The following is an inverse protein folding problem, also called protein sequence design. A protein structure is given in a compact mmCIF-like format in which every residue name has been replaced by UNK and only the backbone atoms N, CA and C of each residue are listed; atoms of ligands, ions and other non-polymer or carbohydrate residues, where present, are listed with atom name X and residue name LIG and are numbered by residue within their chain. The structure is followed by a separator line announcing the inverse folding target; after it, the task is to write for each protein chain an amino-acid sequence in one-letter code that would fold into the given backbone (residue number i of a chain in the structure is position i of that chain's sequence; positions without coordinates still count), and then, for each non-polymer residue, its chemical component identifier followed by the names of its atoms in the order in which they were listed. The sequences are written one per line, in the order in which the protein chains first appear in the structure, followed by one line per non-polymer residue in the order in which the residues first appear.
data_IF_041942605491
#
_entry.id   IF_041942605491
#
_cell.length_a   1.000
_cell.length_b   1.000
_cell.length_c   1.000
_cell.angle_alpha   90.00
_cell.angle_beta   90.00
_cell.angle_gamma   90.00
#
_symmetry.space_group_name_H-M   'P 1'
#
loop_
_entity.id
_entity.type
_entity.pdbx_description
1 polymer ?
#
# COMPACT_ATOMS: atom_id res chain seq x y z
N UNK A 1 6.77 43.99 43.25
CA UNK A 1 7.63 43.99 41.41
C UNK A 1 8.68 42.97 41.13
N UNK A 2 8.69 41.77 42.23
CA UNK A 2 9.33 40.81 41.87
C UNK A 2 8.89 39.62 41.20
N UNK A 3 7.77 39.62 41.11
CA UNK A 3 6.71 38.36 40.12
C UNK A 3 6.83 38.88 38.40
N UNK A 4 6.97 40.06 38.03
CA UNK A 4 6.70 40.16 36.47
C UNK A 4 8.00 39.79 35.85
N UNK A 5 9.34 39.76 36.55
CA UNK A 5 10.53 39.11 35.89
C UNK A 5 10.33 38.20 35.46
N UNK A 6 9.99 37.23 36.34
CA UNK A 6 10.23 35.69 35.48
C UNK A 6 9.41 35.20 34.73
N UNK A 7 7.95 35.59 34.56
CA UNK A 7 6.89 35.43 33.26
C UNK A 7 7.84 36.20 32.15
N UNK A 8 8.80 36.89 31.93
CA UNK A 8 9.08 37.22 30.35
C UNK A 8 10.45 36.55 30.55
N UNK A 9 11.34 35.70 31.19
CA UNK A 9 12.29 35.14 31.19
C UNK A 9 12.19 33.68 30.68
N UNK A 10 10.79 33.25 31.17
CA UNK A 10 10.64 31.48 30.18
C UNK A 10 9.82 32.01 29.25
N UNK A 11 8.56 32.91 29.08
CA UNK A 11 8.58 33.03 27.22
C UNK A 11 9.65 33.07 26.19
N UNK A 12 10.88 33.56 26.95
CA UNK A 12 12.23 34.07 25.93
C UNK A 12 13.05 32.79 25.74
N UNK A 13 13.21 31.98 26.99
CA UNK A 13 14.09 30.72 26.72
C UNK A 13 12.79 30.08 25.88
N UNK A 14 11.41 29.87 26.20
CA UNK A 14 10.62 28.46 24.93
C UNK A 14 10.27 29.13 23.65
N UNK A 15 10.91 30.68 23.66
CA UNK A 15 10.63 30.84 21.93
C UNK A 15 12.14 30.37 21.46
N UNK A 16 13.06 30.58 22.58
CA UNK A 16 14.77 30.37 21.84
C UNK A 16 14.67 28.76 21.45
N UNK A 17 13.81 28.35 22.54
CA UNK A 17 13.63 26.34 22.14
C UNK A 17 13.74 26.22 21.11
N UNK A 18 11.90 26.62 20.58
CA UNK A 18 11.51 26.51 19.46
C UNK A 18 12.08 27.03 17.87
N UNK A 19 12.65 28.00 18.33
CA UNK A 19 13.30 28.20 17.06
C UNK A 19 14.75 27.15 16.65
N UNK A 20 15.31 26.75 17.49
CA UNK A 20 16.54 25.37 17.37
C UNK A 20 15.96 24.46 16.94
N UNK A 21 14.53 24.00 17.40
CA UNK A 21 14.49 22.70 16.95
C UNK A 21 13.66 23.17 15.43
N UNK A 22 13.05 24.47 15.46
CA UNK A 22 13.34 24.42 13.66
C UNK A 22 13.93 24.52 13.11
N UNK A 23 14.99 25.24 13.29
CA UNK A 23 16.74 24.79 12.65
C UNK A 23 17.07 23.79 12.58
N UNK A 24 17.25 22.72 13.32
CA UNK A 24 17.32 21.39 13.22
C UNK A 24 16.47 20.90 12.19
N UNK A 25 15.00 20.85 12.46
CA UNK A 25 13.97 20.41 10.90
C UNK A 25 14.55 20.45 10.15
N UNK A 26 14.89 21.34 9.62
CA UNK A 26 15.03 22.48 8.58
C UNK A 26 16.19 21.77 7.73
N UNK A 27 17.49 21.72 8.66
CA UNK A 27 19.04 20.82 8.19
C UNK A 27 18.98 19.16 8.01
N UNK A 28 17.81 18.92 8.89
CA UNK A 28 17.65 17.87 8.26
C UNK A 28 16.83 16.83 7.18
N UNK A 29 16.36 18.15 6.78
CA UNK A 29 15.56 18.02 5.54
C UNK A 29 16.72 18.35 4.24
N UNK A 30 17.32 19.39 4.64
CA UNK A 30 18.64 19.55 3.75
C UNK A 30 19.56 18.34 3.65
N UNK A 31 19.51 17.77 4.25
CA UNK A 31 20.86 16.30 4.48
C UNK A 31 20.32 15.43 3.71
N UNK A 32 18.67 15.09 3.74
CA UNK A 32 18.52 14.28 3.04
C UNK A 32 17.80 14.17 1.49
N UNK A 33 17.77 15.72 1.25
CA UNK A 33 18.15 15.88 0.65
C UNK A 33 19.96 15.69 -0.74
N UNK A 34 20.39 16.25 -0.26
CA UNK A 34 22.09 16.14 -0.83
C UNK A 34 22.49 13.87 -1.06
N UNK A 35 21.67 13.77 0.20
CA UNK A 35 21.82 11.97 0.21
C UNK A 35 21.04 11.23 -0.88
N UNK A 36 20.00 11.97 -1.81
CA UNK A 36 19.00 11.33 -2.93
C UNK A 36 20.28 11.78 -4.19
N UNK A 37 20.75 12.76 -4.32
CA UNK A 37 21.59 13.13 -5.37
C UNK A 37 22.89 12.78 -5.61
N UNK A 38 23.18 12.01 -4.56
CA UNK A 38 24.32 11.24 -4.69
C UNK A 38 24.81 9.80 -5.15
N UNK A 39 23.42 9.26 -5.86
CA UNK A 39 23.50 7.94 -5.81
C UNK A 39 22.95 7.54 -7.75
N UNK A 40 22.61 9.10 -8.06
CA UNK A 40 22.22 8.45 -9.35
C UNK A 40 23.32 9.08 -10.52
N UNK A 41 24.47 8.44 -10.40
CA UNK A 41 25.64 8.59 -11.16
C UNK A 41 26.39 7.07 -11.22
N UNK A 42 26.35 5.96 -11.35
CA UNK A 42 26.98 4.91 -11.83
C UNK A 42 26.17 3.64 -11.58
N UNK A 43 25.67 3.08 -12.97
CA UNK A 43 26.29 1.75 -13.48
C UNK A 43 25.66 1.80 -14.67
N UNK A 44 26.11 1.85 -16.15
CA UNK A 44 25.92 0.88 -17.38
C UNK A 44 26.86 -0.31 -16.95
N UNK A 45 26.15 -1.20 -17.27
CA UNK A 45 26.98 -2.41 -18.29
C UNK A 45 25.80 -3.64 -18.82
N UNK A 46 25.40 -3.76 -19.75
CA UNK A 46 24.73 -4.88 -20.35
C UNK A 46 25.41 -5.90 -20.75
N UNK A 47 24.68 -6.86 -20.63
CA UNK A 47 25.03 -8.72 -20.69
C UNK A 47 23.74 -8.73 -21.83
N UNK A 48 24.42 -8.80 -23.08
CA UNK A 48 22.84 -9.36 -23.79
C UNK A 48 22.99 -10.83 -23.96
N UNK A 49 21.60 -11.25 -23.40
CA UNK A 49 20.84 -13.04 -23.54
C UNK A 49 19.61 -12.94 -24.69
N UNK A 50 20.11 -13.26 -25.76
CA UNK A 50 19.35 -14.02 -26.82
C UNK A 50 18.05 -15.20 -26.61
N UNK A 51 17.26 -14.82 -26.60
CA UNK A 51 16.26 -16.16 -26.49
C UNK A 51 15.79 -17.01 -27.93
N UNK A 52 16.08 -17.72 -28.52
CA UNK A 52 15.46 -18.92 -29.69
C UNK A 52 14.49 -18.83 -29.36
N UNK A 53 13.39 -18.63 -30.66
CA UNK A 53 11.87 -19.38 -31.12
C UNK A 53 12.59 -20.34 -31.94
N UNK A 54 11.64 -21.08 -31.21
CA UNK A 54 11.21 -23.03 -32.28
C UNK A 54 9.80 -22.70 -32.06
N UNK A 55 9.22 -22.96 -33.44
CA UNK A 55 8.25 -23.62 -33.42
C UNK A 55 7.96 -24.71 -34.01
N UNK A 56 6.85 -25.58 -33.46
CA UNK A 56 6.07 -26.74 -33.93
C UNK A 56 4.86 -26.94 -33.88
N UNK A 57 4.70 -27.26 -35.46
CA UNK A 57 3.06 -27.69 -35.71
C UNK A 57 2.83 -28.90 -35.89
N UNK A 58 2.10 -29.33 -35.49
CA UNK A 58 1.48 -30.82 -35.33
C UNK A 58 -0.05 -30.80 -35.35
N UNK A 59 -0.77 -30.77 -36.16
CA UNK A 59 -2.29 -31.38 -36.64
C UNK A 59 -2.31 -32.06 -37.12
N UNK A 60 -2.70 -33.52 -36.38
CA UNK A 60 -3.16 -34.57 -37.19
C UNK A 60 -4.42 -34.75 -37.71
N UNK A 61 -5.24 -34.98 -38.76
CA UNK A 61 -6.54 -35.45 -39.25
C UNK A 61 -6.79 -36.88 -38.08
N UNK A 62 -8.27 -36.78 -38.53
CA UNK A 62 -9.62 -37.64 -38.68
C UNK A 62 -10.82 -36.83 -39.39
N UNK A 63 -10.88 -37.30 -40.36
CA UNK A 63 -11.69 -37.76 -41.06
C UNK A 63 -13.35 -37.58 -41.05
N UNK A 64 -13.95 -37.10 -42.15
CA UNK A 64 -15.50 -37.21 -42.09
C UNK A 64 -16.10 -38.84 -42.33
N UNK A 65 -17.39 -38.72 -42.23
CA UNK A 65 -18.35 -39.46 -42.57
C UNK A 65 -19.55 -39.04 -42.09
N UNK A 66 -20.41 -38.78 -43.49
CA UNK A 66 -21.97 -39.84 -42.92
C UNK A 66 -22.97 -38.91 -42.13
N UNK A 67 -23.73 -38.67 -43.24
CA UNK A 67 -25.50 -37.91 -43.78
C UNK A 67 -26.44 -38.70 -43.17
N UNK A 68 -26.82 -38.60 -42.69
CA UNK A 68 -29.08 -38.23 -43.03
C UNK A 68 -29.43 -37.36 -42.42
N UNK A 69 -30.91 -37.68 -42.62
CA UNK A 69 -32.06 -36.32 -42.71
C UNK A 69 -33.07 -36.51 -41.75
N UNK A 70 -34.03 -35.81 -41.34
CA UNK A 70 -34.19 -34.86 -40.25
C UNK A 70 -35.36 -35.13 -39.40
N UNK A 71 -35.27 -35.47 -37.97
CA UNK A 71 -36.54 -34.92 -37.30
C UNK A 71 -36.61 -34.12 -36.41
N UNK A 72 -38.15 -33.42 -36.64
CA UNK A 72 -39.01 -32.06 -36.12
C UNK A 72 -38.47 -32.25 -34.60
N UNK A 73 -37.94 -31.26 -33.72
CA UNK A 73 -37.96 -31.47 -32.33
C UNK A 73 -38.06 -29.71 -32.56
N UNK A 74 -39.11 -29.18 -32.38
CA UNK A 74 -39.46 -27.78 -31.74
C UNK A 74 -38.97 -27.49 -30.26
N UNK A 75 -37.82 -27.05 -30.16
CA UNK A 75 -37.43 -26.68 -29.08
C UNK A 75 -37.61 -25.18 -29.04
N UNK A 76 -38.29 -25.04 -28.30
CA UNK A 76 -38.67 -23.22 -27.77
C UNK A 76 -37.30 -22.70 -27.42
N UNK A 77 -37.22 -21.88 -28.25
CA UNK A 77 -35.79 -21.05 -28.02
C UNK A 77 -36.62 -19.91 -26.98
N UNK A 78 -36.73 -20.46 -25.52
CA UNK A 78 -36.27 -19.47 -24.18
C UNK A 78 -35.28 -18.55 -24.24
N UNK A 79 -35.57 -17.84 -25.03
CA UNK A 79 -34.59 -16.59 -24.88
C UNK A 79 -34.55 -15.95 -23.48
N UNK A 80 -33.71 -15.92 -22.52
CA UNK A 80 -33.74 -15.22 -21.02
C UNK A 80 -33.43 -13.87 -21.32
N UNK A 81 -34.64 -13.36 -20.91
CA UNK A 81 -34.93 -11.25 -20.92
C UNK A 81 -33.72 -11.40 -20.48
N UNK A 82 -32.20 -10.11 -20.95
CA UNK A 82 -31.47 -9.51 -20.12
C UNK A 82 -31.81 -8.52 -19.07
N UNK A 83 -33.18 -8.58 -18.82
CA UNK A 83 -33.23 -7.73 -18.11
C UNK A 83 -33.38 -8.37 -16.38
N UNK A 84 -32.83 -9.34 -15.92
CA UNK A 84 -32.60 -8.68 -14.70
C UNK A 84 -31.14 -7.76 -14.08
N UNK A 85 -32.04 -6.66 -13.64
CA UNK A 85 -31.57 -5.68 -12.97
C UNK A 85 -30.30 -5.99 -12.52
N UNK A 86 -29.22 -5.70 -12.75
CA UNK A 86 -27.92 -4.96 -12.53
C UNK A 86 -28.08 -3.53 -12.28
N UNK A 87 -29.02 -3.56 -11.06
CA UNK A 87 -28.44 -2.04 -10.68
C UNK A 87 -27.08 -1.68 -10.88
N UNK A 88 -27.00 -0.49 -11.39
CA UNK A 88 -25.38 -0.33 -10.91
C UNK A 88 -25.39 0.38 -9.76
N UNK A 89 -24.65 -0.65 -8.91
CA UNK A 89 -24.11 -0.75 -7.56
C UNK A 89 -22.95 1.14 -7.81
N UNK A 90 -23.67 1.80 -7.89
CA UNK A 90 -22.91 3.42 -8.15
C UNK A 90 -21.92 3.25 -6.41
N UNK A 91 -21.65 2.49 -5.72
CA UNK A 91 -20.31 2.56 -5.11
C UNK A 91 -20.22 4.16 -4.82
N UNK A 92 -19.89 4.56 -3.73
CA UNK A 92 -19.74 6.36 -3.31
C UNK A 92 -18.28 5.72 -3.06
N UNK A 93 -17.68 7.15 -2.81
CA UNK A 93 -16.09 7.01 -2.52
C UNK A 93 -16.50 6.05 -1.24
N UNK A 94 -15.42 5.57 -0.47
CA UNK A 94 -14.96 4.85 0.87
C UNK A 94 -14.99 6.08 1.94
N UNK A 95 -15.73 6.12 2.90
CA UNK A 95 -15.67 6.51 4.05
C UNK A 95 -15.39 5.71 5.52
N UNK A 96 -15.28 4.50 4.97
CA UNK A 96 -15.05 3.18 6.42
C UNK A 96 -14.49 2.29 5.66
N UNK A 97 -13.74 1.34 6.74
CA UNK A 97 -13.78 0.28 6.45
C UNK A 97 -13.09 -0.70 7.73
N UNK A 98 -13.70 -1.76 7.20
CA UNK A 98 -13.28 -2.97 8.16
C UNK A 98 -11.77 -3.65 7.56
N UNK A 99 -10.92 -4.03 8.68
CA UNK A 99 -9.95 -4.49 8.38
C UNK A 99 -9.46 -5.99 9.25
N UNK A 100 -9.14 -7.09 8.12
CA UNK A 100 -8.58 -7.86 8.73
C UNK A 100 -7.48 -8.45 8.30
N UNK A 101 -6.35 -8.48 8.98
CA UNK A 101 -4.87 -8.71 9.32
C UNK A 101 -4.42 -9.77 9.80
N UNK A 102 -3.98 -10.80 9.34
CA UNK A 102 -3.53 -11.83 9.67
C UNK A 102 -2.59 -12.72 9.43
N UNK A 103 -1.82 -14.09 9.88
CA UNK A 103 -0.73 -14.75 9.12
C UNK A 103 0.43 -15.00 10.03
N UNK A 104 1.43 -15.25 9.62
CA UNK A 104 2.77 -15.55 10.78
C UNK A 104 3.97 -14.61 10.43
N UNK A 105 4.76 -13.87 11.48
CA UNK A 105 6.11 -13.48 11.53
C UNK A 105 6.88 -14.67 12.02
N UNK A 106 7.61 -14.97 11.27
CA UNK A 106 8.89 -15.99 11.79
C UNK A 106 7.74 -17.15 12.70
N UNK A 107 7.02 -17.67 12.13
CA UNK A 107 5.82 -19.08 12.11
C UNK A 107 5.12 -18.41 13.16
N UNK A 108 5.28 -17.29 13.85
CA UNK A 108 4.51 -17.17 15.05
C UNK A 108 3.09 -16.78 14.32
N UNK A 109 1.89 -17.08 14.31
CA UNK A 109 0.82 -16.84 14.20
C UNK A 109 0.16 -16.11 14.72
N UNK A 110 -0.18 -14.82 14.02
CA UNK A 110 -1.40 -13.89 14.91
C UNK A 110 -2.40 -13.20 13.93
N UNK A 111 -3.72 -12.65 14.47
CA UNK A 111 -4.85 -12.47 13.65
C UNK A 111 -5.35 -11.02 14.48
N UNK A 112 -5.36 -10.39 13.68
CA UNK A 112 -6.04 -8.94 14.33
C UNK A 112 -7.46 -8.87 13.07
N UNK A 113 -8.55 -7.95 14.30
CA UNK A 113 -9.43 -7.21 13.81
C UNK A 113 -9.72 -6.34 14.04
N UNK A 114 -10.35 -5.33 13.29
CA UNK A 114 -11.20 -3.97 13.54
C UNK A 114 -11.53 -2.43 12.44
N UNK A 115 -11.16 -1.84 12.30
CA UNK A 115 -11.50 -0.98 11.34
C UNK A 115 -11.07 0.38 11.58
N UNK A 116 -11.79 1.15 10.42
CA UNK A 116 -11.40 2.96 10.99
C UNK A 116 -12.47 3.68 9.86
N UNK A 117 -12.07 5.08 9.53
CA UNK A 117 -12.21 6.36 8.72
C UNK A 117 -11.79 6.53 7.53
N UNK A 118 -12.01 7.00 6.64
CA UNK A 118 -11.00 8.32 5.78
C UNK A 118 -11.78 9.24 5.08
N UNK A 119 -11.03 10.06 4.53
CA UNK A 119 -11.61 11.44 3.31
C UNK A 119 -10.98 10.84 2.24
N UNK A 120 -11.54 10.47 1.46
CA UNK A 120 -10.88 10.03 -0.11
C UNK A 120 -10.71 11.14 -1.45
N UNK A 121 -10.83 12.53 -0.53
CA UNK A 121 -10.93 13.35 -1.75
C UNK A 121 -9.64 14.40 -1.08
N UNK A 122 -9.04 14.08 0.40
CA UNK A 122 -7.83 14.65 1.19
C UNK A 122 -6.92 13.72 1.59
N UNK A 123 -6.89 12.63 1.03
CA UNK A 123 -5.80 11.24 1.56
C UNK A 123 -5.47 11.66 3.10
N UNK A 124 -6.94 11.07 4.07
CA UNK A 124 -6.59 10.82 5.25
C UNK A 124 -7.36 10.17 5.51
N UNK A 125 -7.19 8.84 6.49
CA UNK A 125 -7.60 7.81 7.06
C UNK A 125 -6.88 7.45 8.46
N UNK A 126 -7.35 6.66 9.11
CA UNK A 126 -7.23 5.90 10.66
C UNK A 126 -7.45 5.13 10.16
N UNK A 127 -6.70 4.04 10.93
CA UNK A 127 -7.51 2.30 11.15
C UNK A 127 -7.04 2.17 12.42
N UNK A 128 -7.64 1.18 13.06
CA UNK A 128 -7.69 0.83 15.19
C UNK A 128 -7.62 -0.84 14.54
N UNK A 129 -6.86 -1.78 15.13
CA UNK A 129 -7.16 -3.42 14.64
C UNK A 129 -6.90 -3.54 15.93
N UNK A 130 -7.55 -5.25 17.05
CA UNK A 130 -6.77 -5.26 18.14
C UNK A 130 -6.59 -7.34 17.66
N UNK A 131 -5.47 -7.74 18.31
CA UNK A 131 -5.57 -8.85 18.39
C UNK A 131 -6.75 -9.88 18.76
N UNK A 132 -7.05 -10.83 18.56
CA UNK A 132 -7.89 -12.12 18.57
C UNK A 132 -6.93 -12.86 19.15
N UNK A 133 -5.94 -13.08 18.98
CA UNK A 133 -4.93 -14.46 19.57
C UNK A 133 -4.15 -13.99 21.01
N UNK A 134 -4.65 -12.77 21.60
CA UNK A 134 -3.83 -12.07 22.35
C UNK A 134 -2.51 -11.51 22.09
N UNK A 135 -1.71 -11.54 23.31
CA UNK A 135 -0.33 -10.17 22.88
C UNK A 135 0.50 -11.12 21.54
N UNK A 136 0.79 -9.68 20.69
CA UNK A 136 2.01 -10.26 19.83
C UNK A 136 3.26 -10.45 20.50
N UNK A 137 4.25 -11.22 19.64
CA UNK A 137 5.85 -12.13 19.66
C UNK A 137 6.15 -11.28 19.35
N UNK A 138 5.97 -10.13 18.44
CA UNK A 138 6.80 -9.48 17.99
C UNK A 138 6.50 -8.38 17.89
N UNK A 139 7.40 -6.99 16.88
CA UNK A 139 6.89 -5.40 17.06
C UNK A 139 5.56 -4.95 16.53
N UNK A 140 4.03 -4.76 16.56
CA UNK A 140 3.03 -4.29 15.94
C UNK A 140 3.28 -3.33 14.85
N UNK A 141 4.39 -2.50 15.32
CA UNK A 141 4.94 -1.52 14.69
C UNK A 141 4.93 -1.92 13.02
N UNK A 142 5.41 -3.17 13.11
CA UNK A 142 6.09 -3.62 11.54
C UNK A 142 4.88 -3.71 10.46
N UNK A 143 3.27 -3.96 11.30
CA UNK A 143 2.54 -3.91 10.68
C UNK A 143 1.47 -2.89 10.37
N UNK A 144 2.28 -1.92 10.75
CA UNK A 144 0.98 -0.58 11.11
C UNK A 144 0.85 0.05 9.62
N UNK A 145 2.25 0.37 8.74
CA UNK A 145 1.85 1.19 7.56
C UNK A 145 1.18 0.16 6.81
N UNK A 146 0.97 -1.20 6.69
CA UNK A 146 -0.19 -1.73 6.17
C UNK A 146 -1.52 -1.76 6.18
N UNK A 147 -1.58 -0.67 7.46
CA UNK A 147 -3.23 -0.39 7.84
C UNK A 147 -3.51 1.11 7.37
N UNK A 148 -2.55 1.53 6.36
CA UNK A 148 -2.78 2.80 5.82
C UNK A 148 -2.24 2.66 3.86
N UNK A 149 -1.17 2.68 4.25
CA UNK A 149 -0.71 1.79 2.76
C UNK A 149 -1.34 0.73 2.45
N UNK A 150 -2.16 0.04 3.07
CA UNK A 150 -3.41 -1.22 2.50
C UNK A 150 -4.63 -0.77 1.93
N UNK A 151 -5.29 0.58 1.85
CA UNK A 151 -6.23 1.59 1.43
C UNK A 151 -5.65 2.95 0.33
N UNK A 152 -4.85 2.19 -0.52
CA UNK A 152 -4.87 3.28 -1.70
C UNK A 152 -6.42 3.71 -2.19
N UNK A 153 -7.61 3.36 -1.88
CA UNK A 153 -8.97 3.66 -2.10
C UNK A 153 -8.83 5.61 -1.79
N UNK A 154 -8.51 5.71 -0.46
CA UNK A 154 -8.34 6.63 -0.24
C UNK A 154 -7.53 8.33 -0.95
N UNK A 155 -7.03 7.36 -1.63
CA UNK A 155 -5.45 8.08 -2.05
C UNK A 155 -6.48 9.34 -3.70
N UNK A 156 -6.41 10.41 -3.48
CA UNK A 156 -6.65 10.65 -4.68
C UNK A 156 -5.73 11.86 -5.44
N UNK A 157 -5.95 11.37 -6.83
CA UNK A 157 -4.73 12.01 -7.46
C UNK A 157 -5.19 13.68 -7.96
N UNK A 158 -4.01 14.68 -7.75
CA UNK A 158 -4.51 15.84 -8.06
C UNK A 158 -5.02 15.91 -9.78
N UNK A 159 -5.13 15.59 -10.53
CA UNK A 159 -6.29 15.51 -12.00
C UNK A 159 -7.51 14.58 -11.59
N UNK A 160 -7.93 14.01 -10.39
CA UNK A 160 -9.15 13.35 -10.06
C UNK A 160 -9.03 12.19 -9.90
N UNK A 161 -9.84 11.52 -9.83
CA UNK A 161 -9.74 10.10 -9.67
C UNK A 161 -8.70 9.32 -9.59
N UNK A 162 -7.90 8.57 -8.55
CA UNK A 162 -6.92 7.75 -8.72
C UNK A 162 -7.95 6.60 -9.47
N UNK A 163 -6.90 5.46 -9.88
CA UNK A 163 -7.01 4.24 -10.84
C UNK A 163 -7.97 3.40 -9.23
N UNK A 164 -7.31 3.16 -8.49
CA UNK A 164 -7.74 2.63 -6.89
C UNK A 164 -9.24 3.21 -6.67
N UNK A 165 -9.69 4.18 -6.87
CA UNK A 165 -11.06 4.71 -6.58
C UNK A 165 -12.13 4.21 -7.67
N UNK A 166 -11.28 4.51 -8.94
CA UNK A 166 -11.95 3.42 -10.09
C UNK A 166 -12.57 2.37 -10.20
N UNK A 167 -11.30 1.27 -9.74
CA UNK A 167 -11.77 0.31 -9.25
C UNK A 167 -12.55 -0.08 -8.09
N UNK A 168 -13.19 0.56 -7.73
CA UNK A 168 -14.04 0.11 -6.38
C UNK A 168 -15.51 0.16 -7.70
N UNK A 169 -15.90 0.84 -8.76
CA UNK A 169 -16.62 0.47 -9.40
C UNK A 169 -16.40 -0.08 -10.32
N UNK A 170 -15.57 -0.65 -10.54
CA UNK A 170 -15.42 -1.66 -11.89
C UNK A 170 -13.84 -3.11 -11.48
N UNK A 171 -15.15 -3.49 -10.41
CA UNK A 171 -14.67 -5.06 -10.30
C UNK A 171 -13.40 -5.12 -8.78
N UNK A 172 -12.48 -3.89 -8.90
CA UNK A 172 -11.99 -3.96 -7.99
C UNK A 172 -10.22 -4.15 -8.16
N UNK A 173 -9.60 -4.37 -7.10
CA UNK A 173 -8.16 -4.52 -7.63
C UNK A 173 -7.35 -5.67 -6.49
N UNK A 174 -6.72 -6.76 -7.13
CA UNK A 174 -5.91 -7.48 -5.92
C UNK A 174 -4.40 -6.60 -5.84
N UNK A 175 -3.69 -7.31 -4.28
CA UNK A 175 -2.24 -6.06 -4.02
C UNK A 175 -2.05 -7.10 -3.82
N UNK A 176 -0.23 -6.83 -3.57
CA UNK A 176 0.79 -7.92 -3.58
C UNK A 176 1.94 -6.58 -2.91
N UNK A 177 2.40 -6.89 -2.00
CA UNK A 177 3.85 -6.05 -1.14
C UNK A 177 4.84 -7.29 -0.69
N UNK A 178 5.59 -6.91 -1.19
CA UNK A 178 7.37 -7.41 -0.75
C UNK A 178 8.08 -6.41 -0.25
N UNK A 179 8.06 -6.96 1.17
CA UNK A 179 9.41 -5.74 1.82
C UNK A 179 11.09 -6.58 1.88
N UNK A 180 12.13 -6.11 2.16
CA UNK A 180 13.09 -7.43 2.29
C UNK A 180 13.93 -5.72 3.08
N UNK A 181 13.98 -6.41 4.48
CA UNK A 181 14.89 -5.93 5.35
C UNK A 181 16.46 -5.79 5.06
N UNK A 182 16.71 -4.99 5.59
CA UNK A 182 18.10 -4.88 6.17
C UNK A 182 19.05 -5.87 6.63
N UNK A 183 18.42 -6.66 7.43
CA UNK A 183 18.89 -8.10 7.99
C UNK A 183 18.63 -9.01 7.78
N UNK A 184 18.24 -9.40 6.64
CA UNK A 184 17.44 -10.69 5.45
C UNK A 184 16.23 -11.06 5.87
N UNK A 185 15.37 -10.21 6.67
CA UNK A 185 13.95 -10.68 7.35
C UNK A 185 13.46 -10.03 5.86
N UNK A 186 12.17 -11.13 5.12
CA UNK A 186 11.48 -10.87 4.66
C UNK A 186 9.49 -10.76 4.93
N UNK A 187 9.59 -9.75 3.92
CA UNK A 187 7.37 -9.73 4.61
C UNK A 187 6.94 -9.79 3.11
N UNK A 188 6.19 -10.43 2.96
CA UNK A 188 5.11 -10.60 1.80
C UNK A 188 3.65 -10.39 2.25
N UNK A 189 3.05 -9.26 1.94
CA UNK A 189 1.32 -8.91 1.96
C UNK A 189 0.67 -9.35 0.94
N UNK A 190 -0.70 -9.88 0.91
CA UNK A 190 -1.65 -9.80 -0.12
C UNK A 190 -2.51 -9.33 0.16
N UNK A 191 -3.48 -8.11 -0.42
CA UNK A 191 -4.49 -7.55 0.21
C UNK A 191 -5.52 -7.67 -0.77
N UNK A 192 -6.74 -8.33 -0.59
CA UNK A 192 -7.88 -8.62 -1.17
C UNK A 192 -9.50 -7.51 -0.67
N UNK A 193 -10.42 -6.97 -1.79
CA UNK A 193 -11.07 -6.18 -1.06
C UNK A 193 -12.30 -6.44 -1.13
N UNK A 194 -13.23 -6.19 -1.01
CA UNK A 194 -14.98 -6.28 -1.41
C UNK A 194 -15.39 -4.99 -1.06
N UNK A 195 -16.47 -4.46 -1.53
CA UNK A 195 -17.24 -2.84 -1.14
C UNK A 195 -19.12 -3.41 -0.93
N UNK A 196 -19.04 -2.36 -0.34
CA UNK A 196 -20.43 -2.16 0.50
C UNK A 196 -20.67 -1.24 0.42
N UNK A 197 -21.68 -0.29 -0.26
CA UNK A 197 -21.80 0.75 -0.56
C UNK A 197 -20.70 1.97 -0.26
N UNK A 198 -20.06 2.48 0.69
CA UNK A 198 -19.17 3.04 0.56
C UNK A 198 -18.18 2.80 1.97
N UNK A 199 -18.35 1.47 2.22
CA UNK A 199 -17.56 0.44 3.02
C UNK A 199 -17.03 -0.29 2.67
N UNK A 200 -15.39 -0.25 2.75
CA UNK A 200 -14.01 -1.24 2.09
C UNK A 200 -14.46 -2.19 3.16
N UNK A 201 -14.54 -3.67 3.08
CA UNK A 201 -13.70 -4.78 3.92
C UNK A 201 -12.88 -5.56 3.07
N UNK A 202 -11.12 -5.39 3.83
CA UNK A 202 -9.62 -5.43 3.40
C UNK A 202 -9.50 -6.95 4.42
N UNK A 203 -9.15 -7.79 3.56
CA UNK A 203 -8.59 -8.90 4.31
C UNK A 203 -7.11 -8.93 3.32
N UNK A 204 -5.71 -8.43 4.82
CA UNK A 204 -4.58 -8.72 4.47
C UNK A 204 -4.04 -10.18 5.00
N UNK A 205 -3.19 -10.74 3.94
CA UNK A 205 -2.66 -11.99 4.37
C UNK A 205 -0.86 -11.54 4.66
N UNK A 206 -0.19 -11.93 5.57
CA UNK A 206 1.08 -11.44 5.88
C UNK A 206 1.62 -12.78 6.18
N UNK A 207 2.86 -12.82 5.40
CA UNK A 207 4.08 -14.00 5.92
C UNK A 207 5.60 -13.34 5.93
N UNK A 208 5.85 -13.36 7.27
CA UNK A 208 7.09 -12.78 7.41
C UNK A 208 8.08 -14.03 8.01
N UNK A 209 9.10 -13.71 7.47
CA UNK A 209 10.66 -14.56 8.02
C UNK A 209 11.85 -14.27 7.72
N UNK A 210 12.92 -14.85 8.76
CA UNK A 210 14.07 -14.39 8.55
C UNK A 210 14.53 -13.35 9.22
N UNK A 211 13.43 -12.72 10.20
CA UNK A 211 14.17 -11.43 11.11
C UNK A 211 14.64 -12.59 12.23
N UNK A 212 15.96 -11.82 12.80
CA UNK A 212 16.37 -12.22 13.84
C UNK A 212 15.83 -12.17 15.03
N UNK A 213 16.47 -13.41 15.84
CA UNK A 213 15.72 -13.35 17.09
C UNK A 213 15.88 -12.11 18.19
N UNK A 214 16.97 -11.39 17.73
CA UNK A 214 18.05 -10.41 18.74
C UNK A 214 17.66 -8.91 18.18
N UNK A 215 17.03 -9.14 16.57
CA UNK A 215 16.72 -8.31 15.80
C UNK A 215 15.34 -7.19 16.16
N UNK A 216 15.41 -5.83 15.94
CA UNK A 216 14.46 -5.26 16.39
C UNK A 216 12.97 -5.54 16.10
N UNK A 217 12.12 -6.18 15.44
CA UNK A 217 11.26 -7.10 15.03
C UNK A 217 10.83 -7.77 16.47
N UNK A 218 11.61 -8.81 16.56
CA UNK A 218 12.05 -9.90 17.35
C UNK A 218 11.67 -9.62 18.88
N UNK A 219 12.38 -8.51 19.18
CA UNK A 219 12.86 -7.86 20.50
C UNK A 219 11.63 -6.59 20.64
N UNK A 220 10.62 -6.58 20.23
CA UNK A 220 9.70 -4.95 20.12
C UNK A 220 10.46 -3.59 20.28
N UNK A 221 11.84 -3.37 19.78
CA UNK A 221 12.62 -2.43 19.37
C UNK A 221 11.89 -1.17 18.57
N UNK A 222 10.79 -1.62 17.50
CA UNK A 222 10.29 -0.30 16.48
C UNK A 222 9.56 0.28 17.36
N UNK A 223 9.56 1.56 16.78
CA UNK A 223 8.72 2.77 17.75
C UNK A 223 7.71 3.60 16.62
N UNK A 224 8.37 4.16 15.63
CA UNK A 224 7.67 4.89 14.45
C UNK A 224 8.00 4.32 13.49
N UNK A 225 8.00 4.84 12.53
CA UNK A 225 7.62 4.59 10.86
C UNK A 225 8.17 5.74 10.59
N UNK A 226 9.17 6.33 9.61
CA UNK A 226 9.38 8.00 9.19
C UNK A 226 8.68 8.26 8.05
N UNK A 227 8.19 9.04 7.99
CA UNK A 227 7.56 10.25 6.67
C UNK A 227 8.19 8.96 5.60
N UNK A 228 7.63 9.11 4.65
CA UNK A 228 8.10 8.11 3.40
C UNK A 228 7.32 8.47 1.91
N UNK A 229 8.15 8.78 1.03
CA UNK A 229 7.61 9.26 -0.04
C UNK A 229 7.96 7.56 -1.10
N UNK A 230 6.76 7.24 -1.80
CA UNK A 230 6.27 6.50 -2.62
C UNK A 230 6.12 6.96 -3.79
N UNK A 231 7.24 6.15 -5.15
CA UNK A 231 7.03 6.30 -6.13
C UNK A 231 6.02 5.23 -7.09
N UNK A 232 4.76 5.92 -7.72
CA UNK A 232 4.03 4.87 -8.38
C UNK A 232 3.94 5.26 -9.88
N UNK A 233 3.39 3.98 -10.53
CA UNK A 233 3.77 4.17 -12.17
C UNK A 233 2.60 3.07 -12.90
N UNK A 234 2.71 3.02 -14.15
CA UNK A 234 1.94 2.01 -14.33
C UNK A 234 3.11 1.11 -15.01
N UNK A 235 2.00 0.03 -14.79
CA UNK A 235 3.16 -1.28 -15.29
C UNK A 235 2.76 -1.98 -16.63
N UNK A 236 1.46 -2.27 -16.48
CA UNK A 236 0.77 -2.44 -17.88
C UNK A 236 -0.73 -2.17 -18.27
N UNK A 237 -1.39 -2.53 -18.94
CA UNK A 237 -3.09 -2.14 -18.90
C UNK A 237 -3.68 -2.40 -17.75
N UNK A 238 -3.23 -2.80 -17.02
CA UNK A 238 -4.13 -3.62 -15.83
C UNK A 238 -3.18 -3.47 -14.81
N UNK A 239 -2.21 -3.04 -14.72
CA UNK A 239 -0.97 -3.71 -13.55
C UNK A 239 -0.56 -1.82 -12.94
N UNK A 240 -0.53 -1.34 -11.66
CA UNK A 240 0.22 -0.20 -11.01
C UNK A 240 1.39 -0.50 -10.06
N UNK A 241 2.37 -0.63 -10.39
CA UNK A 241 3.46 -0.81 -9.50
C UNK A 241 3.69 0.62 -8.35
N UNK A 242 4.87 0.19 -7.49
CA UNK A 242 5.57 1.17 -6.70
C UNK A 242 6.51 0.61 -6.19
N UNK A 243 7.61 1.49 -5.51
CA UNK A 243 8.74 1.07 -4.54
C UNK A 243 8.99 2.81 -4.19
N UNK A 244 8.97 2.14 -2.74
CA UNK A 244 10.02 2.72 -1.45
C UNK A 244 11.01 1.99 -0.88
N UNK A 245 11.80 2.88 -0.05
CA UNK A 245 12.40 2.35 1.15
C UNK A 245 11.26 2.82 2.58
N UNK A 246 11.07 1.61 3.29
CA UNK A 246 10.43 1.87 4.54
C UNK A 246 11.55 2.29 5.48
N UNK A 247 11.21 3.03 6.57
CA UNK A 247 12.73 3.38 7.14
C UNK A 247 11.80 3.17 9.14
N UNK A 248 11.91 2.43 9.91
CA UNK A 248 11.47 2.29 11.03
C UNK A 248 12.44 3.29 12.19
N UNK A 249 11.72 3.72 12.94
CA UNK A 249 12.81 4.14 13.96
C UNK A 249 12.90 3.14 15.04
N UNK A 250 14.25 3.00 16.05
CA UNK A 250 13.96 1.88 17.08
C UNK A 250 14.68 2.94 18.14
N UNK A 251 13.96 2.32 19.41
CA UNK A 251 14.43 2.97 20.77
C UNK A 251 16.13 3.25 21.17
N UNK A 252 16.60 2.22 20.17
CA UNK A 252 18.36 2.73 20.60
C UNK A 252 18.84 3.92 19.31
N UNK A 253 17.68 4.67 18.83
CA UNK A 253 18.15 5.64 17.63
C UNK A 253 19.18 5.37 16.51
N UNK A 254 18.46 4.27 16.41
CA UNK A 254 18.66 3.77 15.17
C UNK A 254 17.36 3.40 13.97
N UNK A 255 17.95 2.92 12.77
CA UNK A 255 16.88 3.11 11.86
C UNK A 255 16.95 1.88 11.50
N UNK A 256 15.94 1.18 11.14
CA UNK A 256 15.65 -0.55 10.28
C UNK A 256 14.88 -0.05 9.01
N UNK A 257 15.76 -0.67 8.15
CA UNK A 257 15.33 -0.72 6.83
C UNK A 257 14.70 -1.36 5.97
N UNK A 258 13.77 -1.54 5.26
CA UNK A 258 13.29 -1.91 4.08
C UNK A 258 12.80 -1.44 2.93
N UNK A 259 13.35 -2.36 1.57
CA UNK A 259 13.11 -1.90 0.49
C UNK A 259 11.62 -2.67 0.20
N UNK A 260 10.88 -1.89 -0.41
CA UNK A 260 9.44 -2.15 -0.51
C UNK A 260 8.94 -2.01 -2.21
N UNK A 261 7.98 -3.37 -2.47
CA UNK A 261 7.95 -3.26 -3.65
C UNK A 261 6.65 -3.08 -3.32
N UNK A 262 5.42 -2.78 -4.28
CA UNK A 262 3.66 -3.01 -4.57
C UNK A 262 3.24 -3.25 -5.85
N UNK A 263 2.87 -4.45 -6.13
CA UNK A 263 2.52 -4.08 -7.21
C UNK A 263 0.37 -4.56 -6.73
N UNK A 264 -0.06 -3.67 -7.77
CA UNK A 264 -2.01 -4.08 -7.73
C UNK A 264 -2.08 -4.47 -8.90
N UNK A 265 -2.88 -5.42 -9.31
CA UNK A 265 -3.53 -5.94 -10.30
C UNK A 265 -5.36 -5.58 -9.85
N UNK A 266 -5.60 -4.81 -11.22
CA UNK A 266 -7.15 -4.23 -11.38
C UNK A 266 -7.90 -5.45 -12.53
N UNK A 267 -9.28 -5.45 -11.66
CA UNK A 267 -10.09 -6.23 -12.55
C UNK A 267 -10.84 -5.54 -14.20
N UNK A 268 -10.56 -4.66 -14.51
CA UNK A 268 -10.38 -3.84 -15.58
C UNK A 268 -9.05 -3.34 -16.31
N UNK A 269 -9.31 -2.86 -17.46
CA UNK A 269 -8.18 -1.87 -17.66
C UNK A 269 -8.26 -0.73 -16.74
N UNK A 270 -6.93 -0.26 -17.25
CA UNK A 270 -6.63 1.52 -16.07
C UNK A 270 -7.13 2.20 -16.92
N UNK A 271 -7.47 3.55 -16.58
CA UNK A 271 -8.15 4.95 -17.35
C UNK A 271 -6.76 4.87 -18.53
N UNK A 272 -7.29 5.53 -19.77
CA UNK A 272 -6.54 6.00 -20.79
C UNK A 272 -5.67 7.24 -20.08
N UNK A 273 -4.79 7.11 -20.70
CA UNK A 273 -3.74 8.13 -20.35
C UNK A 273 -2.91 8.60 -19.15
N UNK A 274 -2.91 7.26 -18.20
CA UNK A 274 -2.02 7.40 -17.02
C UNK A 274 -0.71 7.66 -16.94
N UNK A 275 -0.48 6.46 -17.77
CA UNK A 275 0.81 6.37 -18.75
C UNK A 275 1.70 7.81 -18.97
N UNK A 276 0.57 9.10 -19.07
CA UNK A 276 1.00 10.25 -19.43
C UNK A 276 1.10 11.03 -18.12
N UNK A 277 0.65 10.84 -17.22
CA UNK A 277 1.10 11.64 -15.59
C UNK A 277 1.53 10.82 -15.13
N UNK A 278 1.86 9.59 -14.74
CA UNK A 278 2.76 8.78 -14.18
C UNK A 278 4.54 8.56 -14.82
N UNK A 279 5.25 8.53 -13.88
CA UNK A 279 5.20 7.95 -12.31
C UNK A 279 4.84 9.15 -11.34
N UNK A 280 3.94 9.24 -10.74
CA UNK A 280 3.60 10.16 -9.88
C UNK A 280 4.20 10.03 -8.10
N UNK A 281 4.55 10.66 -6.99
CA UNK A 281 4.93 10.41 -6.09
C UNK A 281 3.86 10.91 -4.84
N UNK A 282 3.82 9.92 -3.71
CA UNK A 282 2.78 10.02 -2.79
C UNK A 282 3.29 9.79 -1.69
N UNK A 283 3.53 11.14 -0.79
CA UNK A 283 3.68 11.23 0.47
C UNK A 283 3.29 11.16 1.32
N UNK A 284 3.52 10.15 2.44
CA UNK A 284 2.86 10.18 3.39
C UNK A 284 3.19 10.59 4.89
N UNK A 285 2.85 10.78 6.02
CA UNK A 285 2.95 10.77 7.48
C UNK A 285 2.27 10.17 8.14
N UNK A 286 2.77 9.10 9.16
CA UNK A 286 2.03 8.54 9.86
C UNK A 286 2.11 8.54 11.18
N UNK A 287 0.97 8.12 12.13
CA UNK A 287 0.98 8.11 13.43
C UNK A 287 0.53 6.72 13.83
N UNK A 288 1.39 6.40 14.32
CA UNK A 288 1.31 4.97 14.95
C UNK A 288 1.09 4.84 16.80
N UNK A 289 0.28 4.11 16.88
CA UNK A 289 0.09 3.58 18.06
C UNK A 289 -0.30 2.23 18.34
N UNK A 290 0.66 2.22 19.36
CA UNK A 290 1.07 0.27 19.37
C UNK A 290 0.91 -0.47 20.72
N UNK A 291 0.19 -1.34 20.89
CA UNK A 291 0.37 -2.12 22.46
C UNK A 291 0.85 -3.51 22.03
N UNK A 292 0.96 -4.53 23.56
CA UNK A 292 1.07 -5.82 22.69
C UNK A 292 -0.15 -6.44 22.31
N UNK A 293 -1.31 -5.74 22.30
CA UNK A 293 -2.97 -6.85 21.53
C UNK A 293 -3.14 -5.21 20.59
N UNK A 294 -3.09 -4.57 20.02
CA UNK A 294 -3.39 -2.80 19.49
C UNK A 294 -2.58 -2.94 18.67
N UNK A 295 -3.04 -2.55 17.44
CA UNK A 295 -1.96 -1.22 16.74
C UNK A 295 -3.50 -0.48 15.80
N UNK A 296 -2.55 1.14 16.23
CA UNK A 296 -3.27 1.84 15.47
C UNK A 296 -2.40 3.03 14.77
N UNK A 297 -3.10 3.43 13.38
CA UNK A 297 -2.55 4.46 12.61
C UNK A 297 -3.17 5.29 11.95
N UNK A 298 -2.83 6.58 12.18
CA UNK A 298 -3.40 8.03 11.36
C UNK A 298 -2.36 7.93 10.71
N UNK A 299 -3.11 8.32 9.12
CA UNK A 299 -2.18 8.61 8.00
C UNK A 299 -2.92 9.34 6.98
N UNK A 300 -2.06 10.45 6.52
CA UNK A 300 -1.91 11.70 5.78
C UNK A 300 -1.42 11.48 4.96
N UNK A 301 -1.70 11.35 3.37
CA UNK A 301 -0.70 11.48 2.28
C UNK A 301 -1.51 12.59 1.08
N UNK A 302 -0.79 12.68 0.29
CA UNK A 302 -0.46 13.84 -0.84
C UNK A 302 0.45 13.41 -1.98
N UNK A 303 -0.42 13.60 -3.11
CA UNK A 303 0.30 12.88 -4.42
C UNK A 303 0.47 14.24 -4.53
N UNK A 304 1.82 14.09 -5.71
CA UNK A 304 2.01 15.41 -6.48
C UNK A 304 3.13 14.40 -7.94
N UNK A 305 3.25 15.03 -8.48
CA UNK A 305 4.14 14.83 -9.97
C UNK A 305 5.73 15.52 -9.94
N UNK A 306 5.72 16.18 -9.37
CA UNK A 306 6.91 17.22 -9.27
C UNK A 306 6.96 18.45 -8.00
N UNK A 307 7.86 18.74 -7.19
CA UNK A 307 7.98 19.16 -5.74
C UNK A 307 8.48 20.59 -6.46
N UNK A 308 8.90 20.83 -7.92
CA UNK A 308 9.15 22.26 -8.28
C UNK A 308 7.62 22.86 -8.49
N UNK A 309 6.43 22.88 -8.80
CA UNK A 309 5.68 23.13 -9.18
C UNK A 309 4.73 24.28 -8.21
#
# INVERSE_FOLDING_TARGET
MKRSRGRQQKKKKEKTDNIEVKELTEKKSEASLLLIQGRVGRREDEHHLRCPRESTVIETRARDQGASSPSLFSSKIFTPSLADSMSPCTSALPTTHDCHIYGTINGHEFDLKGGGSGNPNDGTLETKVRSTKGPLPFSGVILAPNLGYGYHQYTPFPAGMSPYQNAIRNGGYEKHRTMRFEDGGVMSVTFRYTYEGNKIKGEFQVVGSGFPDDGPVMTNQLVAHDNNCERVMVLGPRAVGSDNIWTFTTKGKGFYKANTVTNATFAQDLQPGLEKIMPLFVFRKLEIGCSKTEVSLVEKEKVFDDLFQ
#
